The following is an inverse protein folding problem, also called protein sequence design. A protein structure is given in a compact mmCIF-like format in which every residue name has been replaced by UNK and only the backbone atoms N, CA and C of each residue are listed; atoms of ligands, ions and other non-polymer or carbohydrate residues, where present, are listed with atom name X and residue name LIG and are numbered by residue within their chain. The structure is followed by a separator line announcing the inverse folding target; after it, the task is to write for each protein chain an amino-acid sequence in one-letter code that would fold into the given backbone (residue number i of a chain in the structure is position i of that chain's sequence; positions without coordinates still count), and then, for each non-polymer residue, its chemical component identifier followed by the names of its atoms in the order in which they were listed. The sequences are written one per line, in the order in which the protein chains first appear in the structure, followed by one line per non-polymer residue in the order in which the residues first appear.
data_IF_161790806932
#
_entry.id   IF_161790806932
#
_cell.length_a   1.000
_cell.length_b   1.000
_cell.length_c   1.000
_cell.angle_alpha   90.00
_cell.angle_beta   90.00
_cell.angle_gamma   90.00
#
_symmetry.space_group_name_H-M   'P 1'
#
loop_
_entity.id
_entity.type
_entity.pdbx_description
1 polymer ?
#
# COMPACT_ATOMS: atom_id res chain seq x y z
N UNK A 1 -7.36 -72.16 -20.43
CA UNK A 1 -7.60 -71.44 -19.97
C UNK A 1 -6.53 -70.81 -18.76
N UNK A 2 -6.11 -69.06 -19.01
CA UNK A 2 -6.40 -67.88 -18.50
C UNK A 2 -6.45 -68.17 -16.92
N UNK A 3 -5.76 -67.65 -15.61
CA UNK A 3 -5.59 -66.01 -15.97
C UNK A 3 -4.57 -65.70 -15.11
N UNK A 4 -4.05 -64.54 -15.60
CA UNK A 4 -2.92 -64.16 -14.95
C UNK A 4 -3.50 -62.74 -14.08
N UNK A 5 -2.91 -62.59 -12.77
CA UNK A 5 -3.00 -61.61 -12.01
C UNK A 5 -2.20 -60.21 -12.15
N UNK A 6 -3.25 -59.24 -12.72
CA UNK A 6 -2.21 -57.88 -13.00
C UNK A 6 -2.40 -57.40 -11.87
N UNK A 7 -1.15 -56.93 -10.90
CA UNK A 7 -0.93 -55.71 -9.93
C UNK A 7 -1.14 -54.70 -10.57
N UNK A 8 -2.25 -53.74 -10.22
CA UNK A 8 -2.07 -52.52 -10.71
C UNK A 8 -1.43 -51.43 -9.72
N UNK A 9 -0.29 -51.05 -9.98
CA UNK A 9 0.24 -49.63 -8.65
C UNK A 9 -0.05 -48.83 -8.96
N UNK A 10 -1.46 -48.02 -8.32
CA UNK A 10 -1.87 -46.81 -7.78
C UNK A 10 -1.18 -45.96 -7.71
N UNK A 11 -0.32 -44.78 -8.75
CA UNK A 11 0.06 -44.13 -8.32
C UNK A 11 -0.39 -42.95 -7.72
N UNK A 12 -0.54 -42.30 -6.70
CA UNK A 12 -1.45 -41.30 -6.27
C UNK A 12 -0.31 -39.89 -6.27
N UNK A 13 -0.51 -38.91 -7.19
CA UNK A 13 0.37 -37.49 -6.75
C UNK A 13 -0.51 -37.34 -6.30
N UNK A 14 0.24 -36.49 -5.19
CA UNK A 14 -0.46 -35.32 -4.31
C UNK A 14 0.26 -34.29 -4.87
N UNK A 15 -0.52 -33.35 -5.84
CA UNK A 15 0.02 -31.94 -6.14
C UNK A 15 -0.40 -30.80 -5.04
N UNK A 16 0.31 -31.21 -4.05
CA UNK A 16 -0.03 -29.65 -3.16
C UNK A 16 0.45 -28.78 -3.83
N UNK A 17 -1.07 -27.69 -3.84
CA UNK A 17 -1.03 -26.87 -4.31
C UNK A 17 0.07 -25.41 -3.35
N UNK A 18 0.79 -24.66 -3.90
CA UNK A 18 1.92 -23.61 -3.62
C UNK A 18 0.94 -22.85 -3.21
N UNK A 19 0.47 -22.58 -2.54
CA UNK A 19 -0.39 -21.14 -1.92
C UNK A 19 0.63 -19.73 -1.87
N UNK A 20 0.85 -19.33 -3.27
CA UNK A 20 2.17 -17.94 -2.94
C UNK A 20 1.36 -16.69 -2.15
N UNK A 21 2.30 -16.35 -1.06
CA UNK A 21 1.63 -15.12 -0.27
C UNK A 21 1.99 -13.81 -1.08
N UNK A 22 1.14 -13.39 -1.84
CA UNK A 22 1.69 -11.86 -1.73
C UNK A 22 1.94 -11.20 -0.88
N UNK A 23 3.52 -10.73 -0.84
CA UNK A 23 3.49 -9.79 0.30
C UNK A 23 3.03 -8.47 -0.14
N UNK A 24 2.87 -7.64 1.18
CA UNK A 24 2.45 -6.49 1.09
C UNK A 24 3.97 -5.56 0.63
N UNK A 25 4.07 -4.62 -0.33
CA UNK A 25 4.77 -4.03 -0.86
C UNK A 25 4.71 -2.40 0.26
N UNK A 26 5.94 -1.83 0.68
CA UNK A 26 5.79 -0.54 1.08
C UNK A 26 7.23 0.48 0.11
N UNK A 27 6.37 1.46 -0.40
CA UNK A 27 7.08 2.40 -1.27
C UNK A 27 6.97 3.42 -0.99
N UNK A 28 8.15 4.29 -1.18
CA UNK A 28 8.23 5.58 -0.90
C UNK A 28 7.81 6.66 -2.03
N UNK A 29 6.34 7.26 -2.12
CA UNK A 29 6.09 8.23 -2.73
C UNK A 29 6.31 9.44 -3.10
N UNK A 30 6.91 10.06 -2.05
CA UNK A 30 7.15 11.66 -1.98
C UNK A 30 7.01 12.23 -0.55
N UNK A 31 7.23 13.71 -0.94
CA UNK A 31 7.46 14.10 0.85
C UNK A 31 6.76 15.65 0.41
N UNK A 32 6.80 16.24 2.12
CA UNK A 32 5.84 17.67 1.87
C UNK A 32 6.35 18.20 3.26
N UNK A 33 6.53 19.56 2.83
CA UNK A 33 6.57 20.63 4.20
C UNK A 33 5.06 20.97 4.53
N UNK A 34 4.96 21.03 6.18
CA UNK A 34 3.84 21.29 6.17
C UNK A 34 2.96 22.62 5.71
N UNK A 35 4.05 23.78 5.46
CA UNK A 35 3.90 24.78 5.45
C UNK A 35 3.93 24.94 3.77
N UNK A 36 3.73 23.89 3.09
CA UNK A 36 3.27 24.12 1.43
C UNK A 36 1.40 23.74 1.34
N UNK A 37 1.13 23.93 2.48
CA UNK A 37 -0.81 24.02 2.06
C UNK A 37 -1.26 24.95 2.07
N UNK A 38 -2.61 25.26 2.38
CA UNK A 38 -2.85 26.37 1.80
C UNK A 38 -2.87 27.52 3.64
N UNK A 39 -3.39 28.91 3.15
CA UNK A 39 -2.90 29.65 4.46
C UNK A 39 -4.16 29.66 5.64
N UNK A 40 -3.57 29.46 6.56
CA UNK A 40 -4.44 28.96 7.61
C UNK A 40 -6.09 30.30 7.71
N UNK A 41 -6.19 31.31 7.54
CA UNK A 41 -7.25 32.18 7.48
C UNK A 41 -7.98 32.17 6.05
N UNK A 42 -7.71 31.31 5.11
CA UNK A 42 -8.08 30.89 4.19
C UNK A 42 -9.33 29.17 4.27
N UNK A 43 -9.28 29.12 5.36
CA UNK A 43 -10.25 27.84 5.83
C UNK A 43 -9.64 26.69 5.32
N UNK A 44 -8.69 25.94 5.68
CA UNK A 44 -8.72 25.32 4.89
C UNK A 44 -8.85 24.23 5.31
N UNK A 45 -8.98 22.87 5.10
CA UNK A 45 -9.13 20.96 5.70
C UNK A 45 -8.09 21.30 6.65
N UNK A 46 -8.44 20.76 7.61
CA UNK A 46 -7.45 19.81 8.91
C UNK A 46 -7.52 18.48 8.67
N UNK A 47 -6.07 18.01 7.08
CA UNK A 47 -5.68 17.06 7.06
C UNK A 47 -4.94 16.54 7.98
N UNK A 48 -5.14 14.74 8.51
CA UNK A 48 -4.15 13.90 9.08
C UNK A 48 -3.16 13.79 8.33
N UNK A 49 -1.84 13.19 8.79
CA UNK A 49 -0.78 13.13 7.55
C UNK A 49 -0.88 12.21 6.45
N UNK A 50 -2.26 11.02 6.85
CA UNK A 50 -2.54 10.21 5.69
C UNK A 50 -3.22 10.78 4.70
N UNK A 51 -4.39 11.72 5.22
CA UNK A 51 -5.30 12.29 4.27
C UNK A 51 -4.38 13.39 3.80
N UNK A 52 -3.39 14.40 4.00
CA UNK A 52 -2.79 14.86 3.21
C UNK A 52 -1.56 13.78 2.47
N UNK A 53 -1.25 12.97 2.62
CA UNK A 53 -0.74 12.13 1.26
C UNK A 53 -1.84 11.98 0.43
N UNK A 54 -2.87 11.57 0.86
CA UNK A 54 -3.68 10.79 -0.48
C UNK A 54 -4.64 12.01 -1.39
N UNK A 55 -4.29 13.55 -0.38
CA UNK A 55 -4.71 14.33 -1.17
C UNK A 55 -3.50 15.02 -2.52
N UNK A 56 -2.10 14.46 -1.69
CA UNK A 56 -1.05 14.65 -2.40
C UNK A 56 -0.49 14.22 -4.18
N UNK A 57 -0.71 13.02 -3.21
CA UNK A 57 -0.33 12.12 -4.12
C UNK A 57 -1.02 10.87 -4.73
N UNK A 58 -2.61 10.94 -4.86
CA UNK A 58 -3.94 10.20 -4.65
C UNK A 58 -4.15 9.25 -3.99
N UNK A 59 -5.36 8.30 -4.63
CA UNK A 59 -5.39 7.30 -3.18
C UNK A 59 -6.39 7.54 -2.02
N UNK A 60 -6.61 6.57 -1.28
CA UNK A 60 -7.10 6.53 -0.03
C UNK A 60 -5.90 6.95 1.33
N UNK A 61 -6.76 7.68 2.33
CA UNK A 61 -5.70 8.32 3.55
C UNK A 61 -4.89 6.55 3.93
N UNK A 62 -5.84 5.13 3.98
CA UNK A 62 -5.56 3.72 4.24
C UNK A 62 -4.21 3.60 3.68
N UNK A 63 -3.84 3.91 2.48
CA UNK A 63 -3.18 3.66 1.23
C UNK A 63 -1.58 4.04 2.12
N UNK A 64 -2.14 5.10 3.20
CA UNK A 64 -0.60 5.65 3.59
C UNK A 64 -0.40 4.80 5.08
N UNK A 65 1.65 5.47 5.02
CA UNK A 65 2.29 5.50 6.38
C UNK A 65 2.89 6.68 6.21
N UNK A 66 2.99 7.37 6.88
CA UNK A 66 3.59 8.89 7.35
C UNK A 66 4.97 8.27 8.05
N UNK A 67 6.34 9.19 7.48
CA UNK A 67 6.99 9.17 7.79
C UNK A 67 7.91 10.99 8.58
N UNK A 68 8.47 11.13 10.06
CA UNK A 68 9.08 11.76 10.01
C UNK A 68 10.41 11.76 9.97
N UNK A 69 11.32 10.35 9.83
CA UNK A 69 12.75 10.30 10.18
C UNK A 69 13.11 10.46 8.62
N UNK A 70 12.77 10.46 7.25
CA UNK A 70 12.75 10.71 6.00
C UNK A 70 12.28 9.40 4.91
N UNK A 71 13.08 9.09 3.81
CA UNK A 71 12.74 8.31 2.83
C UNK A 71 13.34 7.05 2.96
N UNK A 72 13.19 6.46 4.29
CA UNK A 72 13.85 4.68 4.34
C UNK A 72 12.61 4.22 4.78
N UNK A 73 12.55 3.01 3.81
CA UNK A 73 11.24 2.29 4.37
C UNK A 73 11.06 1.34 5.81
N UNK A 74 12.47 1.60 6.05
CA UNK A 74 12.62 0.38 7.05
C UNK A 74 12.44 1.26 8.62
N UNK A 75 12.72 2.78 8.62
CA UNK A 75 12.68 3.46 9.57
C UNK A 75 11.26 4.69 9.38
N UNK A 76 10.37 3.97 9.09
CA UNK A 76 8.85 4.47 9.17
C UNK A 76 8.02 4.76 10.86
N UNK A 77 8.03 5.52 11.13
CA UNK A 77 7.61 6.37 12.57
C UNK A 77 5.71 6.00 12.77
N UNK A 78 4.93 6.25 11.67
CA UNK A 78 3.99 6.15 11.83
C UNK A 78 3.85 7.51 12.08
N UNK A 79 4.47 8.67 12.58
CA UNK A 79 4.10 10.34 12.83
C UNK A 79 4.01 11.08 11.56
N UNK A 80 3.68 11.73 12.17
CA UNK A 80 3.32 13.21 10.96
C UNK A 80 3.84 14.43 11.67
N UNK A 81 4.28 15.36 11.26
CA UNK A 81 4.49 16.77 11.68
C UNK A 81 2.94 17.67 11.21
N UNK A 82 2.40 18.65 12.14
CA UNK A 82 1.50 19.16 11.87
C UNK A 82 1.39 20.70 12.67
N UNK A 83 0.60 21.60 11.70
CA UNK A 83 0.81 22.67 12.57
C UNK A 83 -0.38 22.86 13.33
N UNK A 84 -0.81 23.46 14.50
CA UNK A 84 -1.64 23.37 15.52
C UNK A 84 -2.19 25.00 15.65
N UNK A 85 -3.39 25.45 16.08
CA UNK A 85 -3.96 26.36 16.41
C UNK A 85 -3.42 26.82 17.61
N UNK A 86 -3.12 28.06 17.82
CA UNK A 86 -2.61 28.30 18.97
C UNK A 86 -0.83 27.83 20.06
N UNK A 87 -0.42 26.69 19.09
CA UNK A 87 0.31 26.10 19.26
C UNK A 87 1.80 26.49 18.55
N UNK A 88 2.82 27.40 18.84
CA UNK A 88 4.23 27.60 18.46
C UNK A 88 4.69 26.40 17.86
N UNK A 89 5.41 26.32 16.80
CA UNK A 89 5.85 25.67 15.97
C UNK A 89 5.10 24.27 15.57
N UNK A 90 6.01 23.19 14.53
CA UNK A 90 5.30 21.96 14.37
C UNK A 90 5.22 21.14 15.21
N UNK A 91 4.21 20.35 15.73
CA UNK A 91 3.77 19.36 16.82
C UNK A 91 3.84 17.86 15.96
N UNK A 92 5.02 17.13 16.68
CA UNK A 92 4.97 15.60 15.97
C UNK A 92 3.68 14.62 16.93
N UNK A 93 2.74 14.20 15.77
CA UNK A 93 1.61 13.39 16.80
C UNK A 93 1.48 12.48 15.29
N UNK A 94 0.41 11.25 15.68
CA UNK A 94 0.53 10.08 14.93
C UNK A 94 -0.10 10.59 13.57
N UNK A 95 0.70 9.86 12.65
CA UNK A 95 0.09 10.21 10.91
C UNK A 95 -1.58 10.37 10.96
N UNK A 96 -2.72 9.49 11.57
CA UNK A 96 -4.04 9.63 11.50
C UNK A 96 -4.36 10.39 12.65
N UNK A 97 -3.84 11.62 13.37
CA UNK A 97 -4.38 12.28 14.54
C UNK A 97 -5.53 13.33 13.89
N UNK A 98 -6.44 13.03 14.25
CA UNK A 98 -7.54 13.87 14.44
C UNK A 98 -7.91 14.96 15.60
N UNK A 99 -7.75 16.69 15.09
CA UNK A 99 -8.61 16.98 15.28
C UNK A 99 -9.02 18.98 14.92
N UNK A 100 -10.14 18.67 14.85
CA UNK A 100 -11.09 19.70 13.62
C UNK A 100 -11.98 20.33 13.70
N UNK A 101 -12.22 21.59 13.18
CA UNK A 101 -13.72 21.76 12.97
C UNK A 101 -14.72 21.01 12.61
N UNK A 102 -16.48 21.59 12.87
CA UNK A 102 -17.14 20.85 12.03
C UNK A 102 -17.19 20.98 10.32
N UNK A 103 -17.47 20.06 9.49
CA UNK A 103 -16.74 20.04 8.29
C UNK A 103 -15.51 19.81 7.87
N UNK A 104 -14.99 19.51 8.78
CA UNK A 104 -13.54 18.78 8.87
C UNK A 104 -11.95 20.07 8.78
N UNK A 105 -12.49 21.42 9.29
CA UNK A 105 -11.61 22.93 8.48
C UNK A 105 -10.49 22.83 10.06
N UNK A 106 -9.73 23.42 9.78
CA UNK A 106 -8.54 23.97 10.30
C UNK A 106 -8.77 25.14 11.09
N UNK A 107 -9.47 26.14 10.36
CA UNK A 107 -9.93 27.52 11.39
C UNK A 107 -11.58 27.33 10.19
N UNK A 108 -12.22 28.37 11.16
CA UNK A 108 -13.48 28.98 9.99
C UNK A 108 -13.73 30.62 11.29
N UNK A 109 -14.18 31.34 10.57
CA UNK A 109 -14.00 33.04 11.16
C UNK A 109 -15.53 32.51 12.25
N UNK A 110 -16.02 31.50 11.86
CA UNK A 110 -16.96 31.47 13.26
C UNK A 110 -16.44 31.05 14.74
N UNK A 111 -14.54 30.94 14.81
CA UNK A 111 -14.15 30.54 15.96
C UNK A 111 -13.26 29.54 15.13
N UNK A 112 -12.12 28.92 16.34
CA UNK A 112 -11.17 28.19 16.27
C UNK A 112 -11.48 26.99 17.69
N UNK A 113 -11.15 25.79 16.57
CA UNK A 113 -10.38 24.89 17.57
C UNK A 113 -9.24 24.74 19.06
N UNK A 114 -8.82 25.30 19.75
CA UNK A 114 -7.91 25.40 20.15
C UNK A 114 -7.25 23.57 19.91
N UNK A 115 -5.67 23.92 19.38
CA UNK A 115 -4.95 22.42 19.16
C UNK A 115 -5.52 21.76 17.84
N UNK A 116 -6.16 22.07 17.05
CA UNK A 116 -7.10 21.67 15.70
C UNK A 116 -5.56 21.75 14.93
N UNK A 117 -5.74 20.49 14.28
CA UNK A 117 -4.49 20.28 13.56
C UNK A 117 -4.42 19.67 12.34
N UNK A 118 -3.33 20.73 11.55
CA UNK A 118 -3.38 19.46 10.31
C UNK A 118 -1.96 19.79 9.35
N UNK A 119 -1.86 18.18 8.77
CA UNK A 119 -0.31 18.46 8.48
C UNK A 119 -0.19 18.58 7.17
N UNK A 120 -1.11 19.64 6.38
CA UNK A 120 -0.58 20.53 5.32
C UNK A 120 -1.52 21.96 5.40
N UNK A 121 -1.05 22.54 5.72
CA UNK A 121 -1.29 24.71 6.21
C UNK A 121 -0.66 25.38 6.47
N UNK A 122 -0.36 26.39 5.53
CA UNK A 122 0.28 27.15 6.01
C UNK A 122 0.18 28.46 7.23
N UNK A 123 0.64 27.82 8.73
CA UNK A 123 0.70 28.52 9.99
C UNK A 123 1.93 28.18 10.44
N UNK A 124 2.19 27.86 11.60
CA UNK A 124 2.66 27.51 13.08
C UNK A 124 3.88 26.72 12.69
N UNK A 125 3.80 25.29 12.07
CA UNK A 125 5.06 24.91 11.17
C UNK A 125 5.73 25.06 9.90
N UNK A 126 6.89 25.98 10.07
CA UNK A 126 7.35 26.40 9.05
C UNK A 126 8.62 25.91 8.85
N UNK A 127 8.83 25.76 7.02
CA UNK A 127 10.59 25.34 7.08
C UNK A 127 10.55 23.73 7.13
N UNK A 128 11.99 23.28 6.45
CA UNK A 128 12.23 22.08 6.00
C UNK A 128 12.60 21.48 7.31
N UNK A 129 12.33 21.46 8.44
CA UNK A 129 12.39 20.43 9.61
C UNK A 129 10.71 20.15 9.44
N UNK A 130 10.20 20.51 9.08
CA UNK A 130 8.61 20.30 9.26
C UNK A 130 7.97 19.45 7.98
N UNK A 131 8.97 18.52 8.17
CA UNK A 131 8.91 17.79 5.88
C UNK A 131 8.11 15.75 6.90
N UNK A 132 7.33 15.78 5.91
CA UNK A 132 6.32 14.39 6.25
C UNK A 132 6.95 13.73 4.93
N UNK A 133 7.19 12.43 4.99
CA UNK A 133 7.14 11.62 4.07
C UNK A 133 6.25 10.45 3.61
N UNK A 134 5.56 10.12 2.62
CA UNK A 134 4.68 9.10 2.38
C UNK A 134 5.23 7.71 2.15
N UNK A 135 4.69 7.21 2.10
CA UNK A 135 5.05 5.71 2.17
C UNK A 135 3.66 5.16 1.70
N UNK A 136 3.41 4.55 0.00
CA UNK A 136 1.93 3.93 0.10
C UNK A 136 2.59 2.19 0.27
N UNK A 137 1.13 1.59 1.08
CA UNK A 137 1.05 0.48 1.04
C UNK A 137 0.24 0.10 0.28
N UNK A 138 0.99 -0.94 -0.81
CA UNK A 138 0.66 -1.57 -2.12
C UNK A 138 -0.29 -3.05 -1.11
N UNK A 139 -1.19 -3.36 -0.84
CA UNK A 139 -2.01 -4.45 -0.90
C UNK A 139 -1.41 -4.94 -2.32
N UNK A 140 -0.13 -5.56 -2.87
CA UNK A 140 -0.25 -6.25 -4.39
C UNK A 140 -1.18 -6.69 -4.66
N UNK A 141 -2.43 -7.35 -4.82
CA UNK A 141 -3.55 -7.63 -5.55
C UNK A 141 -3.70 -6.98 -7.33
N UNK A 142 -3.02 -6.32 -7.47
CA UNK A 142 -3.26 -5.83 -8.66
C UNK A 142 -1.40 -6.34 -9.66
N UNK A 143 -2.39 -7.77 -10.64
CA UNK A 143 -1.91 -8.31 -11.48
C UNK A 143 -2.15 -6.97 -12.91
N UNK A 144 -1.95 -5.87 -12.58
CA UNK A 144 -1.86 -4.50 -13.12
C UNK A 144 -0.69 -3.98 -13.71
N UNK A 145 0.69 -4.31 -13.32
CA UNK A 145 2.00 -3.82 -13.95
C UNK A 145 2.08 -5.25 -14.92
N UNK A 146 2.70 -4.63 -15.93
CA UNK A 146 3.52 -5.15 -17.62
C UNK A 146 4.52 -5.51 -17.08
N UNK A 147 4.70 -6.49 -15.83
CA UNK A 147 6.24 -7.46 -15.64
C UNK A 147 6.28 -9.02 -15.99
N UNK A 148 6.90 -9.27 -17.07
CA UNK A 148 6.92 -10.59 -17.53
C UNK A 148 6.55 -11.20 -16.17
N UNK A 149 5.10 -12.14 -16.14
CA UNK A 149 5.11 -13.05 -15.57
C UNK A 149 5.95 -14.36 -16.39
N UNK A 150 6.77 -15.03 -15.77
CA UNK A 150 7.30 -16.44 -16.68
C UNK A 150 6.22 -17.63 -16.56
N UNK A 151 5.99 -17.63 -17.80
CA UNK A 151 4.42 -18.48 -17.93
C UNK A 151 4.69 -19.39 -17.07
N UNK A 152 3.74 -19.50 -16.47
CA UNK A 152 3.86 -20.94 -15.45
C UNK A 152 3.69 -22.08 -15.70
N UNK A 153 4.67 -22.69 -14.74
CA UNK A 153 5.08 -24.24 -15.38
C UNK A 153 3.81 -25.20 -15.60
N UNK A 154 2.97 -24.41 -15.11
CA UNK A 154 1.42 -24.95 -15.87
C UNK A 154 1.78 -25.14 -17.50
N UNK A 155 2.22 -24.47 -18.30
CA UNK A 155 2.68 -24.22 -19.62
C UNK A 155 3.46 -25.94 -19.61
N UNK A 156 4.43 -25.80 -19.29
CA UNK A 156 5.34 -26.99 -19.40
C UNK A 156 4.64 -28.03 -18.98
N UNK A 157 3.82 -27.97 -17.86
CA UNK A 157 2.62 -29.15 -17.35
C UNK A 157 2.00 -29.74 -18.90
N UNK A 158 1.38 -28.57 -18.86
CA UNK A 158 0.26 -29.14 -20.14
C UNK A 158 0.74 -29.59 -21.45
N UNK A 159 1.48 -28.91 -21.52
CA UNK A 159 2.49 -29.54 -22.94
C UNK A 159 3.27 -30.92 -22.29
N UNK A 160 3.81 -31.03 -21.58
CA UNK A 160 4.42 -32.33 -21.41
C UNK A 160 3.18 -33.60 -20.91
N UNK A 161 1.81 -33.37 -20.45
CA UNK A 161 0.83 -34.01 -20.91
C UNK A 161 0.15 -34.71 -22.21
N UNK A 162 0.01 -33.54 -22.64
CA UNK A 162 -0.56 -33.58 -24.01
C UNK A 162 0.58 -34.85 -25.09
N UNK A 163 1.95 -34.67 -24.59
CA UNK A 163 2.99 -35.14 -25.11
C UNK A 163 3.04 -36.69 -24.80
N UNK A 164 2.95 -36.96 -23.81
CA UNK A 164 2.30 -38.48 -22.98
C UNK A 164 1.48 -38.66 -23.55
N UNK A 165 0.23 -38.44 -23.34
CA UNK A 165 -1.08 -38.70 -23.83
C UNK A 165 -0.65 -39.05 -25.75
N UNK A 166 0.06 -38.11 -26.61
CA UNK A 166 -0.23 -38.48 -27.67
C UNK A 166 0.99 -39.58 -27.96
N UNK A 167 2.10 -40.06 -27.60
CA UNK A 167 2.85 -40.82 -27.36
C UNK A 167 1.96 -42.33 -27.01
N UNK A 168 0.96 -42.32 -26.27
CA UNK A 168 0.55 -43.84 -25.64
C UNK A 168 -0.27 -43.31 -27.22
N UNK A 169 -1.02 -43.61 -27.73
CA UNK A 169 -1.87 -43.63 -28.39
C UNK A 169 -1.37 -44.33 -29.63
N UNK A 170 -0.33 -43.71 -29.82
CA UNK A 170 0.45 -44.47 -30.97
C UNK A 170 1.08 -45.93 -31.01
N UNK A 171 1.23 -46.64 -29.73
CA UNK A 171 0.99 -47.78 -29.28
C UNK A 171 0.46 -48.86 -29.40
N UNK A 172 -1.43 -48.02 -29.22
CA UNK A 172 -2.48 -48.99 -29.80
C UNK A 172 -2.44 -49.06 -30.86
N UNK A 173 -1.80 -48.92 -32.03
CA UNK A 173 -2.11 -49.29 -33.55
C UNK A 173 -1.17 -49.86 -34.03
N UNK A 174 -0.29 -50.34 -33.61
CA UNK A 174 0.95 -51.69 -33.75
C UNK A 174 0.96 -52.56 -33.34
#
# INVERSE_FOLDING_TARGET
MKKATFVGAILALTVSAIQTTVAAGVIFVGSWQVDQGPYWKDHPFAYTGQEAAAYLFGGDASDYAISTMGSDVLAIDHMAWYSLIAVENGQKLAEDYVNKLPGGLYYDNAGYLRDAASAYVYDNAMGSMYTNYAFRITNDDSTNDDSDVPEPASLMLLGTALLGLGAMRRRRRG
#
